data_IF_693108844196
#
_entry.id   IF_693108844196
#
_cell.length_a   1.000
_cell.length_b   1.000
_cell.length_c   1.000
_cell.angle_alpha   90.00
_cell.angle_beta   90.00
_cell.angle_gamma   90.00
#
_symmetry.space_group_name_H-M   'P 1'
#
loop_
_entity.id
_entity.type
_entity.pdbx_description
1 polymer ?
#
# COMPACT_ATOMS: atom_id res chain seq x y z
N UNK A 1 5.79 5.99 -6.90
CA UNK A 1 4.67 7.18 -7.15
C UNK A 1 3.97 6.65 -8.50
N UNK A 2 3.81 5.55 -9.08
CA UNK A 2 3.14 5.36 -9.90
C UNK A 2 0.97 4.91 -9.79
N UNK A 3 1.35 4.53 -8.24
CA UNK A 3 -0.31 3.78 -8.15
C UNK A 3 -0.94 5.27 -7.65
N UNK A 4 -0.79 6.30 -6.66
CA UNK A 4 -1.26 6.77 -6.74
C UNK A 4 -1.93 7.95 -8.31
N UNK A 5 -0.91 7.87 -9.43
CA UNK A 5 -1.67 8.37 -10.76
C UNK A 5 -2.25 7.62 -11.05
N UNK A 6 -2.29 5.99 -10.85
CA UNK A 6 -3.42 5.22 -11.69
C UNK A 6 -5.04 5.48 -10.87
N UNK A 7 -4.98 5.62 -9.73
CA UNK A 7 -6.26 5.82 -8.71
C UNK A 7 -6.57 7.23 -9.16
N UNK A 8 -5.85 8.20 -9.31
CA UNK A 8 -6.71 9.49 -9.59
C UNK A 8 -6.61 9.18 -10.94
N UNK A 9 -6.44 9.02 -11.82
CA UNK A 9 -7.25 8.59 -13.23
C UNK A 9 -8.63 7.89 -12.98
N UNK A 10 -8.59 6.65 -12.68
CA UNK A 10 -9.27 5.80 -12.54
C UNK A 10 -10.97 6.38 -12.00
N UNK A 11 -10.72 7.29 -10.73
CA UNK A 11 -11.55 7.48 -10.61
C UNK A 11 -12.61 8.76 -11.10
N UNK A 12 -11.40 9.42 -12.61
CA UNK A 12 -12.11 10.42 -13.20
C UNK A 12 -13.30 9.75 -14.47
N UNK A 13 -12.69 8.76 -14.73
CA UNK A 13 -12.95 8.01 -15.98
C UNK A 13 -14.25 7.62 -15.96
N UNK A 14 -14.40 6.76 -14.59
CA UNK A 14 -15.86 6.14 -14.16
C UNK A 14 -17.05 7.20 -13.95
N UNK A 15 -16.90 8.05 -13.61
CA UNK A 15 -17.68 9.46 -12.78
C UNK A 15 -18.23 10.23 -14.45
N UNK A 16 -17.39 10.21 -15.42
CA UNK A 16 -17.69 10.52 -16.76
C UNK A 16 -18.85 9.98 -17.51
N UNK A 17 -20.03 9.86 -17.92
CA UNK A 17 -21.03 9.01 -17.88
C UNK A 17 -20.81 8.89 -19.50
N UNK A 18 -20.70 7.76 -19.92
CA UNK A 18 -20.83 7.48 -21.47
C UNK A 18 -21.92 6.36 -21.43
N UNK A 19 -23.09 6.30 -21.47
CA UNK A 19 -24.34 5.89 -21.65
C UNK A 19 -24.31 4.98 -22.95
N UNK A 20 -25.20 3.66 -22.27
CA UNK A 20 -25.72 3.35 -23.65
C UNK A 20 -24.99 1.65 -23.63
N UNK A 21 -25.78 0.25 -24.01
CA UNK A 21 -24.83 -1.22 -24.74
C UNK A 21 -25.29 -1.84 -24.07
N UNK A 22 -26.03 -3.35 -24.79
CA UNK A 22 -26.66 -4.42 -23.96
C UNK A 22 -26.46 -5.63 -25.42
N UNK A 23 -26.43 -6.58 -24.38
CA UNK A 23 -26.70 -7.18 -23.61
C UNK A 23 -25.32 -8.67 -22.79
N UNK A 24 -25.91 -9.58 -22.63
CA UNK A 24 -25.59 -11.19 -22.87
C UNK A 24 -24.67 -11.51 -22.50
N UNK A 25 -24.91 -12.25 -20.86
CA UNK A 25 -24.35 -13.49 -20.09
C UNK A 25 -23.12 -13.91 -20.15
N UNK A 26 -22.22 -13.53 -19.01
CA UNK A 26 -21.90 -14.78 -18.30
C UNK A 26 -22.52 -14.48 -16.67
N UNK A 27 -23.22 -15.18 -16.18
CA UNK A 27 -23.48 -15.66 -14.92
C UNK A 27 -22.62 -16.67 -14.59
N UNK A 28 -21.59 -16.88 -12.98
CA UNK A 28 -21.25 -18.15 -12.55
C UNK A 28 -19.62 -18.05 -11.87
N UNK A 29 -18.48 -17.10 -12.35
CA UNK A 29 -17.45 -17.62 -11.51
C UNK A 29 -16.99 -16.53 -10.80
N UNK A 30 -17.40 -15.56 -11.18
CA UNK A 30 -17.01 -13.97 -10.33
C UNK A 30 -16.43 -13.91 -8.98
N UNK A 31 -17.20 -14.82 -8.32
CA UNK A 31 -17.14 -14.52 -6.90
C UNK A 31 -16.54 -14.75 -5.88
N UNK A 32 -15.19 -15.34 -6.10
CA UNK A 32 -14.20 -15.65 -5.15
C UNK A 32 -13.05 -15.89 -6.14
N UNK A 33 -12.39 -14.96 -6.64
CA UNK A 33 -10.97 -14.72 -7.11
C UNK A 33 -11.08 -13.06 -6.66
N UNK A 34 -9.87 -12.88 -5.55
CA UNK A 34 -9.34 -11.26 -5.31
C UNK A 34 -9.13 -10.70 -6.13
N UNK A 35 -8.32 -11.55 -7.13
CA UNK A 35 -7.59 -10.48 -8.14
C UNK A 35 -8.74 -10.00 -9.36
N UNK A 36 -9.69 -10.71 -9.33
CA UNK A 36 -10.17 -10.49 -10.35
C UNK A 36 -11.35 -9.45 -9.97
N UNK A 37 -11.54 -9.41 -8.87
CA UNK A 37 -12.08 -8.35 -8.02
C UNK A 37 -11.47 -7.10 -7.85
N UNK A 38 -10.21 -6.68 -7.89
CA UNK A 38 -9.33 -5.86 -8.49
C UNK A 38 -9.15 -5.46 -9.77
N UNK A 39 -10.06 -6.02 -10.46
CA UNK A 39 -9.16 -6.07 -11.97
C UNK A 39 -7.90 -6.04 -12.66
N UNK A 40 -7.34 -7.02 -11.99
CA UNK A 40 -5.70 -7.49 -11.91
C UNK A 40 -6.09 -8.87 -12.52
N UNK A 41 -4.63 -9.12 -13.18
CA UNK A 41 -4.32 -10.39 -12.92
C UNK A 41 -3.86 -11.25 -12.50
N UNK A 42 -4.03 -12.51 -11.66
CA UNK A 42 -3.48 -13.22 -10.46
C UNK A 42 -2.47 -12.76 -10.37
N UNK A 43 -1.60 -12.87 -11.11
CA UNK A 43 0.31 -12.82 -11.28
C UNK A 43 0.38 -11.47 -10.63
N UNK A 44 -0.33 -10.61 -11.37
CA UNK A 44 -0.28 -8.50 -11.12
C UNK A 44 -0.44 -9.00 -9.30
N UNK A 45 -1.69 -9.32 -8.78
CA UNK A 45 -2.15 -9.37 -7.94
C UNK A 45 -1.05 -9.77 -6.44
N UNK A 46 -0.19 -11.52 -6.95
CA UNK A 46 0.31 -11.76 -6.08
C UNK A 46 1.63 -10.74 -6.17
N UNK A 47 1.91 -10.19 -6.61
CA UNK A 47 3.38 -8.98 -6.65
C UNK A 47 2.66 -7.85 -6.31
N UNK A 48 1.78 -7.05 -6.40
CA UNK A 48 0.75 -6.40 -5.47
C UNK A 48 0.93 -6.51 -4.07
N UNK A 49 0.32 -7.98 -3.76
CA UNK A 49 0.29 -7.95 -2.12
C UNK A 49 2.09 -8.02 -1.69
N UNK A 50 2.62 -8.83 -2.43
CA UNK A 50 4.38 -9.44 -2.07
C UNK A 50 5.28 -7.14 -2.22
N UNK A 51 4.74 -6.79 -2.93
CA UNK A 51 5.26 -5.25 -2.88
C UNK A 51 4.81 -4.56 -1.47
N UNK A 52 3.39 -4.52 -0.79
CA UNK A 52 2.46 -3.96 0.37
C UNK A 52 3.22 -4.66 1.45
N UNK A 53 3.76 -6.07 1.26
CA UNK A 53 4.73 -6.56 2.78
C UNK A 53 6.15 -5.99 1.89
N UNK A 54 6.62 -5.56 1.06
CA UNK A 54 8.06 -5.56 1.39
C UNK A 54 8.08 -4.17 1.95
N UNK A 55 6.82 -2.93 1.37
CA UNK A 55 7.38 -1.50 1.56
C UNK A 55 6.69 -1.63 3.05
N UNK A 56 5.84 -2.14 3.87
CA UNK A 56 6.02 -2.11 5.15
C UNK A 56 6.84 -2.41 6.10
N UNK A 57 7.99 -3.50 5.31
CA UNK A 57 9.00 -4.03 6.14
C UNK A 57 10.05 -3.42 6.12
N UNK A 58 10.26 -2.58 5.28
CA UNK A 58 11.22 -1.41 5.16
C UNK A 58 10.93 -0.51 6.09
N UNK A 59 9.30 0.08 6.07
CA UNK A 59 9.18 1.45 6.79
C UNK A 59 9.32 0.79 8.31
N UNK A 60 9.29 -0.41 8.90
CA UNK A 60 9.33 -0.89 10.47
C UNK A 60 10.59 -1.18 10.58
N UNK A 61 11.13 -1.41 9.97
CA UNK A 61 12.64 -1.24 9.81
C UNK A 61 13.57 0.18 10.17
N UNK A 62 13.11 1.15 8.97
CA UNK A 62 13.89 2.05 9.18
C UNK A 62 13.17 2.93 10.04
N UNK A 63 11.65 2.39 10.78
CA UNK A 63 11.22 3.26 12.25
C UNK A 63 11.86 2.27 13.27
N UNK A 64 12.12 1.49 13.31
CA UNK A 64 13.08 1.28 14.10
C UNK A 64 14.61 1.20 14.63
N UNK A 65 15.63 1.50 13.45
CA UNK A 65 16.37 1.95 13.46
C UNK A 65 16.64 3.17 13.84
N UNK A 66 15.70 4.28 13.75
CA UNK A 66 15.78 5.68 13.41
C UNK A 66 15.14 6.11 15.32
N UNK A 67 14.45 5.20 16.11
CA UNK A 67 14.14 4.89 17.12
C UNK A 67 14.73 4.78 18.26
N UNK A 68 16.17 3.59 17.55
CA UNK A 68 17.08 3.44 18.20
C UNK A 68 18.56 4.21 18.52
N UNK A 69 18.65 5.22 17.58
CA UNK A 69 19.44 6.12 17.22
C UNK A 69 18.80 7.17 17.94
N UNK A 70 17.01 7.77 17.99
CA UNK A 70 16.95 8.51 18.94
C UNK A 70 17.09 8.25 20.39
N UNK A 71 17.07 6.99 20.54
CA UNK A 71 17.26 6.51 22.04
C UNK A 71 18.74 6.88 22.38
N UNK A 72 19.99 6.71 21.49
CA UNK A 72 20.97 6.78 22.22
C UNK A 72 21.24 7.92 22.13
N UNK A 73 21.55 8.83 21.41
CA UNK A 73 21.64 10.37 21.51
C UNK A 73 20.86 10.89 22.47
N UNK A 74 19.57 10.15 22.79
CA UNK A 74 18.80 10.56 24.49
C UNK A 74 19.83 10.91 25.62
N UNK A 75 20.18 9.34 26.13
CA UNK A 75 20.78 8.64 26.83
C UNK A 75 21.83 9.59 26.92
N UNK A 76 22.86 9.72 26.10
CA UNK A 76 24.37 10.56 26.12
C UNK A 76 24.17 11.61 26.06
N UNK A 77 22.92 12.41 25.87
CA UNK A 77 22.90 13.83 26.15
C UNK A 77 22.37 13.81 27.62
N UNK A 78 21.61 13.23 28.23
CA UNK A 78 21.37 12.82 29.27
C UNK A 78 22.36 12.21 30.31
N UNK A 79 23.28 11.54 29.92
CA UNK A 79 24.54 11.37 31.00
C UNK A 79 25.49 12.76 30.79
N UNK A 80 25.56 13.31 29.82
CA UNK A 80 26.66 14.58 29.59
C UNK A 80 26.11 15.91 30.47
N UNK A 81 25.16 15.95 30.92
CA UNK A 81 23.98 17.04 31.50
C UNK A 81 23.49 16.49 32.84
N UNK A 82 24.32 14.98 33.16
CA UNK A 82 23.91 14.01 34.42
C UNK A 82 22.32 14.52 35.08
N UNK A 83 21.54 14.37 33.79
CA UNK A 83 19.61 14.26 34.19
C UNK A 83 19.34 13.48 34.82
N UNK A 84 18.48 13.35 35.75
CA UNK A 84 17.87 12.04 36.04
C UNK A 84 17.03 11.25 34.95
N UNK A 85 16.69 10.35 35.51
CA UNK A 85 16.61 9.12 34.42
C UNK A 85 14.87 9.36 33.90
#
# INVERSE_FOLDING_TARGET
MSFLLKSMVSGQVKNLGLGGGEESQTEGDTATDPAAAQGMTREEYEEYQKQLVEEKMERDTKFAQQKAERATLRTHLREKYRLPK
#
